data_IF_942901085783
#
_entry.id   IF_942901085783
#
_cell.length_a   1.000
_cell.length_b   1.000
_cell.length_c   1.000
_cell.angle_alpha   90.00
_cell.angle_beta   90.00
_cell.angle_gamma   90.00
#
_symmetry.space_group_name_H-M   'P 1'
#
loop_
_entity.id
_entity.type
_entity.pdbx_description
1 polymer ?
#
# COMPACT_ATOMS: atom_id res chain seq x y z
N UNK A 1 14.02 -2.13 0.11
CA UNK A 1 12.92 -1.79 0.81
C UNK A 1 11.75 -0.75 1.34
N UNK A 2 11.35 -0.29 0.27
CA UNK A 2 10.73 1.55 0.67
C UNK A 2 9.47 1.16 1.85
N UNK A 3 8.89 1.81 2.65
CA UNK A 3 7.90 1.91 3.51
C UNK A 3 6.85 3.39 3.05
N UNK A 4 5.58 3.14 3.03
CA UNK A 4 4.52 4.49 2.90
C UNK A 4 3.60 4.24 4.69
N UNK A 5 4.17 5.08 5.26
CA UNK A 5 3.39 5.08 6.50
C UNK A 5 1.68 6.19 6.22
N UNK A 6 0.67 5.81 6.48
CA UNK A 6 -0.44 6.64 5.74
C UNK A 6 -1.12 6.79 7.34
N UNK A 7 -0.51 6.65 8.53
CA UNK A 7 -1.31 7.16 9.64
C UNK A 7 -1.26 8.66 9.83
N UNK A 8 -0.38 10.14 9.49
CA UNK A 8 -0.50 11.10 9.44
C UNK A 8 -1.34 11.46 8.83
N UNK A 9 -1.75 10.92 7.76
CA UNK A 9 -2.66 11.23 6.58
C UNK A 9 -4.43 10.88 7.04
N UNK A 10 -4.38 9.90 8.12
CA UNK A 10 -5.57 9.23 7.68
C UNK A 10 -7.23 9.78 7.93
N UNK A 11 -7.11 11.14 8.01
CA UNK A 11 -8.32 11.56 8.33
C UNK A 11 -8.37 12.29 6.41
N UNK A 12 -7.41 12.37 5.57
CA UNK A 12 -7.76 12.80 4.43
C UNK A 12 -8.11 11.88 3.24
N UNK A 13 -8.57 11.67 2.67
CA UNK A 13 -9.05 10.30 1.72
C UNK A 13 -8.57 10.60 0.55
N UNK A 14 -8.61 11.52 0.05
CA UNK A 14 -7.47 12.29 -1.16
C UNK A 14 -5.96 12.22 -1.16
N UNK A 15 -5.39 12.64 0.12
CA UNK A 15 -4.01 12.48 0.20
C UNK A 15 -4.20 11.19 0.45
N UNK A 16 -4.68 10.17 1.35
CA UNK A 16 -3.86 8.64 1.31
C UNK A 16 -4.34 8.27 -0.39
N UNK A 17 -4.97 8.38 -1.26
CA UNK A 17 -4.92 7.44 -2.98
C UNK A 17 -3.73 8.40 -3.49
N UNK A 18 -3.56 9.63 -3.50
CA UNK A 18 -2.44 10.11 -4.11
C UNK A 18 -0.75 9.77 -3.57
N UNK A 19 -1.27 9.60 -2.17
CA UNK A 19 0.05 8.98 -1.98
C UNK A 19 0.55 7.94 -2.10
N UNK A 20 -0.45 6.87 -2.11
CA UNK A 20 -0.92 5.14 -1.97
C UNK A 20 -0.18 5.18 -4.03
N UNK A 21 -0.52 6.27 -4.63
CA UNK A 21 -0.97 5.92 -6.30
C UNK A 21 1.24 6.85 -6.53
N UNK A 22 1.42 7.78 -5.94
CA UNK A 22 2.54 7.68 -5.99
C UNK A 22 3.45 7.23 -5.31
N UNK A 23 3.60 6.34 -4.22
CA UNK A 23 4.52 5.57 -3.91
C UNK A 23 4.56 4.02 -4.54
N UNK A 24 3.46 3.54 -5.38
CA UNK A 24 3.35 2.55 -6.01
C UNK A 24 3.99 2.83 -7.51
N UNK A 25 4.13 3.49 -7.95
CA UNK A 25 4.79 3.92 -9.20
C UNK A 25 6.44 4.19 -9.08
N UNK A 26 6.73 4.91 -8.10
CA UNK A 26 7.96 4.92 -7.49
C UNK A 26 8.79 3.34 -7.32
N UNK A 27 7.81 2.58 -6.26
CA UNK A 27 8.34 1.20 -5.85
C UNK A 27 8.42 0.33 -7.01
N UNK A 28 7.53 0.09 -8.21
CA UNK A 28 7.81 -0.69 -9.52
C UNK A 28 8.82 -0.03 -10.06
N UNK A 29 9.29 0.90 -10.04
CA UNK A 29 10.37 1.47 -11.17
C UNK A 29 11.54 1.40 -10.38
N UNK A 30 11.52 1.23 -8.86
CA UNK A 30 12.68 1.13 -8.14
C UNK A 30 13.29 0.48 -8.49
N UNK A 31 13.23 -1.23 -8.61
CA UNK A 31 13.60 -2.59 -8.78
C UNK A 31 13.53 -3.10 -7.33
N UNK A 32 13.00 -2.39 -6.37
CA UNK A 32 12.94 -3.46 -4.97
C UNK A 32 11.74 -4.18 -5.42
N UNK A 33 11.61 -5.56 -4.48
CA UNK A 33 10.94 -7.26 -4.90
C UNK A 33 9.96 -6.59 -4.17
N UNK A 34 9.54 -5.78 -3.00
CA UNK A 34 8.92 -5.98 -1.91
C UNK A 34 8.97 -4.44 -1.71
N UNK A 35 7.65 -3.98 -0.77
CA UNK A 35 7.49 -2.50 -0.57
C UNK A 35 6.30 -2.54 0.65
N UNK A 36 6.68 -2.07 1.42
CA UNK A 36 5.59 -1.95 2.51
C UNK A 36 4.70 -1.03 2.74
N UNK A 37 3.12 -0.79 2.99
CA UNK A 37 2.44 -0.16 3.26
C UNK A 37 1.57 -0.48 4.92
N UNK A 38 1.59 1.14 5.51
CA UNK A 38 1.62 1.21 7.05
C UNK A 38 0.35 1.60 7.02
N UNK A 39 -1.12 0.74 6.79
CA UNK A 39 -2.30 1.93 7.61
C UNK A 39 -2.43 1.86 8.55
N UNK A 40 -1.89 0.68 9.59
CA UNK A 40 -2.28 0.92 11.13
C UNK A 40 -2.92 -0.36 11.65
N UNK A 41 -2.71 -0.64 12.64
CA UNK A 41 -4.13 -1.26 13.48
C UNK A 41 -5.28 -1.06 13.56
N UNK A 42 -5.92 0.25 14.55
CA UNK A 42 -6.56 1.14 14.55
C UNK A 42 -8.49 0.54 15.02
N UNK A 43 -9.05 0.63 13.63
CA UNK A 43 -10.79 0.06 13.87
C UNK A 43 -10.43 -0.79 12.28
N UNK A 44 -9.14 -0.66 11.39
CA UNK A 44 -9.15 -1.53 10.38
C UNK A 44 -9.97 -0.44 9.21
N UNK A 45 -10.45 0.63 9.26
CA UNK A 45 -11.00 1.22 8.23
C UNK A 45 -9.98 2.16 7.45
N UNK A 46 -9.01 1.94 7.87
CA UNK A 46 -7.90 2.69 6.73
C UNK A 46 -7.35 1.26 5.60
N UNK A 47 -7.13 0.05 6.91
CA UNK A 47 -6.01 -0.88 6.21
C UNK A 47 -7.45 -1.37 4.67
N UNK A 48 -8.91 -1.49 5.26
CA UNK A 48 -10.18 -1.68 4.11
C UNK A 48 -9.78 -0.80 3.17
N UNK A 49 -9.31 0.82 3.35
CA UNK A 49 -9.49 1.47 1.65
C UNK A 49 -7.83 1.20 1.20
N UNK A 50 -7.22 1.22 2.15
CA UNK A 50 -5.65 0.46 1.02
C UNK A 50 -6.05 -0.61 0.31
N UNK A 51 -6.72 -1.81 1.31
CA UNK A 51 -6.66 -2.69 0.18
C UNK A 51 -8.19 -3.10 -1.20
N UNK A 52 -9.14 -1.91 -0.55
CA UNK A 52 -9.93 -1.26 -2.03
C UNK A 52 -9.50 -0.94 -2.84
N UNK A 53 -8.04 -0.21 -2.55
CA UNK A 53 -7.63 0.94 -3.44
C UNK A 53 -6.89 0.14 -4.20
N UNK A 54 -6.17 -1.23 -3.87
CA UNK A 54 -4.87 -2.03 -4.34
C UNK A 54 -5.53 -2.86 -5.35
N UNK A 55 -6.86 -3.31 -5.02
CA UNK A 55 -8.02 -3.76 -5.76
C UNK A 55 -8.20 -3.76 -7.19
N UNK A 56 -8.58 -2.32 -7.26
CA UNK A 56 -8.27 -1.73 -8.48
C UNK A 56 -7.85 -1.67 -9.97
N UNK A 57 -8.59 -2.05 -10.84
CA UNK A 57 -7.99 -2.95 -11.93
C UNK A 57 -6.53 -1.97 -12.60
N UNK A 58 -6.70 -0.77 -12.55
CA UNK A 58 -5.62 -0.72 -13.18
C UNK A 58 -3.95 -0.26 -12.08
N UNK A 59 -4.41 -0.54 -10.76
CA UNK A 59 -3.24 -0.22 -9.74
C UNK A 59 -3.17 -1.24 -9.73
N UNK A 60 -3.54 -2.67 -9.69
CA UNK A 60 -3.32 -3.96 -10.07
C UNK A 60 -2.20 -4.38 -10.88
N UNK A 61 -2.14 -3.20 -12.77
CA UNK A 61 -1.15 -3.55 -12.95
C UNK A 61 0.38 -2.88 -12.54
N UNK A 62 0.39 -2.90 -11.50
CA UNK A 62 1.67 -1.92 -10.52
C UNK A 62 2.87 -2.94 -10.29
N UNK A 63 1.76 -4.00 -9.67
CA UNK A 63 2.48 -5.39 -8.85
C UNK A 63 1.87 -6.42 -9.49
N UNK A 64 2.75 -7.40 -8.68
CA UNK A 64 2.27 -9.09 -9.03
C UNK A 64 0.97 -9.41 -7.74
N UNK A 65 1.29 -9.03 -6.80
CA UNK A 65 0.33 -9.49 -5.69
C UNK A 65 0.78 -8.57 -4.48
N UNK A 66 -0.44 -8.96 -3.39
CA UNK A 66 -0.70 -7.91 -2.24
C UNK A 66 -0.76 -8.75 -0.52
N UNK A 67 -0.11 -9.13 0.19
CA UNK A 67 -0.96 -9.56 1.15
C UNK A 67 -0.74 -8.91 2.78
N UNK A 68 -1.54 -9.24 3.67
CA UNK A 68 -1.22 -8.60 4.90
C UNK A 68 -0.38 -9.08 5.79
N UNK A 69 1.05 -8.43 6.36
CA UNK A 69 2.08 -9.15 6.85
C UNK A 69 1.67 -10.00 8.01
N UNK A 70 1.66 -11.43 8.16
CA UNK A 70 1.44 -12.40 9.68
C UNK A 70 1.35 -11.66 10.41
N UNK A 71 3.29 -11.08 10.75
CA UNK A 71 3.61 -10.73 11.67
C UNK A 71 3.22 -9.06 12.08
N UNK A 72 2.88 -8.62 11.07
CA UNK A 72 2.19 -7.11 11.85
C UNK A 72 1.16 -6.58 10.87
N UNK A 73 0.09 -6.99 11.45
CA UNK A 73 -1.23 -7.11 10.80
C UNK A 73 -1.76 -5.07 10.67
N UNK A 74 -0.74 -4.68 11.23
CA UNK A 74 -1.06 -2.74 10.88
C UNK A 74 -0.27 -2.81 9.53
N UNK A 75 0.34 -3.79 8.72
CA UNK A 75 1.15 -3.99 7.32
C UNK A 75 0.81 -4.42 6.41
N UNK A 76 0.81 -4.04 5.03
CA UNK A 76 0.24 -4.43 3.66
C UNK A 76 1.80 -4.69 2.73
N UNK A 77 2.02 -5.68 2.64
CA UNK A 77 3.06 -6.11 1.62
C UNK A 77 2.54 -6.43 0.05
N UNK A 78 3.03 -5.24 -0.65
CA UNK A 78 3.22 -5.23 -1.77
C UNK A 78 4.57 -5.96 -2.49
N UNK A 79 4.06 -6.92 -3.60
CA UNK A 79 5.22 -7.67 -4.09
C UNK A 79 4.82 -7.32 -5.58
N UNK A 80 6.31 -6.88 -6.10
CA UNK A 80 6.22 -5.86 -7.34
C UNK A 80 6.90 -7.23 -8.43
N UNK A 81 6.50 -7.13 -9.67
CA UNK A 81 6.87 -7.98 -10.90
C UNK A 81 8.49 -7.97 -11.46
N UNK A 82 9.59 -9.21 -11.19
CA UNK A 82 10.78 -8.80 -11.53
C UNK A 82 11.17 -8.19 -12.89
#
# INVERSE_FOLDING_TARGET
MRSLDLHPIFRNNRDIELMLRQFLFSAAQSGDPVAEIIPGKGSGQLKRRVLAFLDQKHIRKLYARHEPDPKNPGRILVHFRD
#
